data_IF_080902397184
#
_entry.id   IF_080902397184
#
_cell.length_a   1.000
_cell.length_b   1.000
_cell.length_c   1.000
_cell.angle_alpha   90.00
_cell.angle_beta   90.00
_cell.angle_gamma   90.00
#
_symmetry.space_group_name_H-M   'P 1'
#
loop_
_entity.id
_entity.type
_entity.pdbx_description
1 polymer ?
#
# COMPACT_ATOMS: atom_id res chain seq x y z
N UNK A 1 14.86 12.00 -20.75
CA UNK A 1 13.56 11.58 -20.18
C UNK A 1 13.76 12.06 -18.96
N UNK A 2 12.99 12.16 -17.96
CA UNK A 2 13.25 12.64 -16.36
C UNK A 2 13.10 11.12 -15.85
N UNK A 3 13.61 10.58 -14.56
CA UNK A 3 13.14 9.15 -14.40
C UNK A 3 12.58 8.95 -13.55
N UNK A 4 11.52 9.98 -12.69
CA UNK A 4 10.73 10.35 -11.72
C UNK A 4 10.31 12.02 -11.30
N UNK A 5 10.09 11.91 -10.35
CA UNK A 5 9.33 13.73 -10.04
C UNK A 5 8.56 13.39 -8.75
N UNK A 6 8.19 14.24 -7.99
CA UNK A 6 7.59 14.47 -6.50
C UNK A 6 6.10 14.58 -7.15
N UNK A 7 4.99 13.82 -6.45
CA UNK A 7 3.41 13.90 -6.89
C UNK A 7 3.40 15.06 -6.25
N UNK A 8 1.75 15.57 -7.11
CA UNK A 8 1.42 17.37 -6.50
C UNK A 8 0.46 16.28 -5.71
N UNK A 9 0.43 15.71 -4.71
CA UNK A 9 -0.19 14.90 -3.36
C UNK A 9 0.03 16.24 -2.62
N UNK A 10 -0.68 16.95 -1.96
CA UNK A 10 -0.64 17.76 -1.12
C UNK A 10 0.47 17.56 -0.11
N UNK A 11 1.67 18.73 -0.33
CA UNK A 11 2.88 18.81 0.81
C UNK A 11 2.27 19.12 1.91
N UNK A 12 2.35 18.84 3.18
CA UNK A 12 1.90 19.15 4.74
C UNK A 12 3.35 19.41 5.21
N UNK A 13 2.95 20.79 5.86
CA UNK A 13 3.87 21.31 6.99
C UNK A 13 3.27 20.54 8.05
N UNK A 14 4.17 19.34 8.42
CA UNK A 14 4.55 18.60 9.64
C UNK A 14 5.56 19.16 10.90
N UNK A 15 5.20 19.77 11.60
CA UNK A 15 6.17 20.25 12.74
C UNK A 15 5.33 20.41 14.10
N UNK A 16 5.88 19.99 15.38
CA UNK A 16 5.56 20.36 16.53
C UNK A 16 6.11 22.19 16.30
N UNK A 17 6.01 23.03 16.08
CA UNK A 17 6.38 24.60 16.14
C UNK A 17 6.78 25.20 17.38
N UNK A 18 6.91 24.42 18.50
CA UNK A 18 7.12 25.05 19.87
C UNK A 18 5.93 25.79 20.12
N UNK A 19 6.26 26.96 20.60
CA UNK A 19 5.40 28.06 20.67
C UNK A 19 4.14 28.17 20.09
N UNK A 20 4.53 27.95 18.75
CA UNK A 20 3.13 28.48 17.58
C UNK A 20 2.57 26.92 17.16
N UNK A 21 1.19 27.10 16.78
CA UNK A 21 0.22 25.83 16.31
C UNK A 21 -0.56 26.66 15.26
N UNK A 22 -0.09 25.49 14.30
CA UNK A 22 -0.72 25.41 12.60
C UNK A 22 -2.09 25.72 12.60
N UNK A 23 -2.99 26.85 12.00
CA UNK A 23 -4.22 26.90 11.80
C UNK A 23 -4.70 26.48 10.64
N UNK A 24 -3.86 26.54 9.93
CA UNK A 24 -4.20 26.15 8.34
C UNK A 24 -2.98 26.09 7.48
N UNK A 25 -3.15 25.49 6.16
CA UNK A 25 -2.60 25.10 5.00
C UNK A 25 -3.12 25.05 3.85
N UNK A 26 -2.78 26.13 3.09
CA UNK A 26 -3.19 25.92 1.74
C UNK A 26 -2.06 25.73 0.34
N UNK A 27 -2.42 24.94 -0.24
CA UNK A 27 -1.73 24.60 -1.51
C UNK A 27 -2.24 25.05 -2.48
N UNK A 28 -1.47 26.45 -3.10
CA UNK A 28 -1.52 26.47 -4.91
C UNK A 28 -0.07 26.47 -5.50
N UNK A 29 -0.08 25.51 -6.70
CA UNK A 29 0.49 25.40 -7.59
C UNK A 29 2.07 24.82 -6.54
N UNK A 30 2.85 25.44 -6.41
CA UNK A 30 4.09 25.12 -6.23
C UNK A 30 4.11 25.98 -4.88
N UNK A 31 3.21 26.49 -4.43
CA UNK A 31 3.29 27.51 -3.46
C UNK A 31 2.74 26.77 -2.47
N UNK A 32 3.39 26.91 -0.61
CA UNK A 32 2.33 26.11 0.69
C UNK A 32 2.31 27.81 1.32
N UNK A 33 1.16 27.59 1.56
CA UNK A 33 1.11 28.96 2.45
C UNK A 33 0.35 28.64 4.12
N UNK A 34 1.55 28.52 4.81
CA UNK A 34 0.77 28.18 6.29
C UNK A 34 0.56 29.35 6.88
N UNK A 35 -0.54 29.15 8.22
CA UNK A 35 -0.90 30.46 8.98
C UNK A 35 -0.81 29.77 10.50
N UNK A 36 -0.01 30.33 10.69
CA UNK A 36 0.64 30.02 12.70
C UNK A 36 -0.01 30.88 13.30
N UNK A 37 -0.33 30.61 15.03
CA UNK A 37 -0.55 31.50 15.68
C UNK A 37 0.48 31.37 17.43
N UNK A 38 0.41 31.99 17.75
CA UNK A 38 1.46 31.81 18.81
C UNK A 38 0.18 31.36 19.91
N UNK A 39 0.61 29.70 20.51
CA UNK A 39 0.24 29.31 22.13
C UNK A 39 -0.23 29.97 22.94
N UNK A 40 -0.82 29.74 23.61
CA UNK A 40 -1.30 30.83 24.85
C UNK A 40 -0.46 29.80 25.82
N UNK A 41 1.24 30.40 25.87
CA UNK A 41 2.73 30.14 26.40
C UNK A 41 2.65 29.88 27.93
N UNK A 42 1.85 30.89 28.38
CA UNK A 42 2.16 30.94 29.89
C UNK A 42 2.02 29.95 31.09
N UNK A 43 3.01 28.96 31.07
CA UNK A 43 2.70 27.77 32.13
C UNK A 43 3.02 28.25 33.81
N UNK A 44 2.16 29.47 34.29
CA UNK A 44 2.72 30.30 35.72
C UNK A 44 1.75 30.41 36.05
N UNK A 45 1.47 30.77 37.10
CA UNK A 45 0.28 31.17 38.30
C UNK A 45 -0.67 32.72 37.15
N UNK A 46 -1.70 32.52 36.74
CA UNK A 46 -2.59 33.28 35.98
C UNK A 46 -2.30 34.55 36.33
N UNK A 47 -2.13 35.14 37.68
CA UNK A 47 -1.82 36.69 38.28
C UNK A 47 -0.57 37.11 38.21
N UNK A 48 0.54 36.46 37.54
CA UNK A 48 1.37 37.01 36.93
C UNK A 48 2.11 36.60 35.58
N UNK A 49 0.92 36.51 35.44
CA UNK A 49 1.30 36.46 33.24
C UNK A 49 1.95 37.80 32.80
N UNK A 50 3.50 37.92 33.10
CA UNK A 50 3.63 39.43 32.39
C UNK A 50 2.72 40.11 31.33
N UNK A 51 2.66 41.29 31.35
CA UNK A 51 1.72 41.60 30.48
C UNK A 51 1.82 42.14 29.80
N UNK A 52 3.28 42.01 28.91
CA UNK A 52 3.43 42.26 27.88
C UNK A 52 5.04 41.37 27.67
N UNK A 53 5.46 40.88 26.02
CA UNK A 53 7.02 40.61 26.06
C UNK A 53 7.55 41.56 25.38
N UNK A 54 9.23 42.01 25.56
CA UNK A 54 10.11 42.84 24.93
C UNK A 54 9.87 42.57 23.00
N UNK A 55 10.08 43.78 22.79
CA UNK A 55 10.32 43.67 21.15
C UNK A 55 11.28 42.46 20.42
N UNK A 56 12.05 42.48 21.57
CA UNK A 56 13.61 41.94 21.76
C UNK A 56 13.24 40.47 21.46
N UNK A 57 12.57 40.31 22.02
CA UNK A 57 12.09 38.81 22.55
C UNK A 57 11.27 38.26 21.63
N UNK A 58 10.46 38.94 21.39
CA UNK A 58 9.32 38.28 20.27
C UNK A 58 10.67 38.04 18.69
N UNK A 59 11.08 39.28 18.26
CA UNK A 59 12.19 39.22 17.25
C UNK A 59 13.05 38.17 17.42
N UNK A 60 13.98 37.52 18.26
CA UNK A 60 14.52 36.46 18.52
C UNK A 60 13.90 35.71 18.37
N UNK A 61 12.17 35.04 18.81
CA UNK A 61 11.54 33.70 18.86
C UNK A 61 11.34 33.48 17.60
N UNK A 62 10.87 34.81 16.60
CA UNK A 62 10.06 34.86 15.03
C UNK A 62 11.66 34.21 14.47
N UNK A 63 12.54 34.74 14.83
CA UNK A 63 14.08 34.06 13.90
C UNK A 63 14.29 32.98 14.03
N UNK A 64 14.12 32.42 15.07
CA UNK A 64 14.34 30.70 15.38
C UNK A 64 13.06 30.42 14.97
N UNK A 65 11.88 30.69 14.98
CA UNK A 65 10.80 29.98 14.17
C UNK A 65 11.35 29.26 12.32
N UNK A 66 12.07 30.33 11.81
CA UNK A 66 12.66 30.02 10.66
C UNK A 66 13.74 28.90 10.51
N UNK A 67 14.27 28.32 11.86
CA UNK A 67 15.70 27.42 11.56
C UNK A 67 14.65 25.89 12.39
N UNK A 68 13.06 26.17 12.72
CA UNK A 68 12.91 25.23 13.26
C UNK A 68 11.21 24.62 12.56
N UNK A 69 11.19 25.17 11.35
CA UNK A 69 9.92 24.62 10.60
C UNK A 69 11.11 23.53 9.83
N UNK A 70 9.94 22.29 9.94
CA UNK A 70 10.42 21.23 9.19
C UNK A 70 9.73 20.98 7.86
N UNK A 71 9.90 20.86 6.62
CA UNK A 71 8.99 20.45 5.70
C UNK A 71 9.48 19.40 5.06
N UNK A 72 7.84 18.40 5.40
CA UNK A 72 7.90 16.71 4.69
C UNK A 72 7.37 17.11 3.64
N UNK A 73 7.78 16.62 2.52
CA UNK A 73 7.89 15.92 0.96
C UNK A 73 7.12 15.09 0.73
N UNK A 74 5.62 14.75 0.42
CA UNK A 74 5.18 13.48 0.31
C UNK A 74 4.85 13.08 -1.36
N UNK A 75 4.85 12.11 -1.37
CA UNK A 75 6.12 10.93 -2.02
C UNK A 75 6.82 11.03 -3.39
N UNK A 76 7.41 10.74 -3.41
CA UNK A 76 8.53 10.10 -5.06
C UNK A 76 8.25 9.86 -5.59
N UNK A 77 7.66 10.04 -7.11
CA UNK A 77 7.27 8.53 -7.86
C UNK A 77 8.22 8.71 -8.95
N UNK A 78 8.80 7.04 -9.01
CA UNK A 78 9.87 6.56 -10.17
C UNK A 78 8.55 6.35 -11.35
N UNK A 79 9.39 6.76 -12.80
CA UNK A 79 8.46 6.36 -14.07
C UNK A 79 9.27 4.57 -14.34
N UNK A 80 8.85 4.55 -15.59
CA UNK A 80 9.63 3.12 -15.90
C UNK A 80 11.30 3.09 -16.21
N UNK A 81 11.40 3.97 -16.68
CA UNK A 81 13.11 3.90 -16.85
C UNK A 81 14.14 4.03 -15.25
N UNK A 82 13.76 4.47 -14.36
CA UNK A 82 14.21 4.01 -13.18
C UNK A 82 14.50 2.83 -12.79
N UNK A 83 15.91 2.69 -12.15
CA UNK A 83 16.24 1.39 -11.69
C UNK A 83 16.14 0.67 -10.72
N UNK A 84 15.42 -0.04 -10.35
CA UNK A 84 14.97 -0.87 -8.96
C UNK A 84 16.40 -0.73 -7.98
N UNK A 85 16.58 -0.40 -6.63
CA UNK A 85 17.57 -0.49 -5.98
C UNK A 85 19.07 0.98 -5.92
N UNK A 86 18.15 2.06 -7.30
CA UNK A 86 19.25 2.57 -7.36
C UNK A 86 18.67 4.14 -6.92
N UNK A 87 19.64 4.55 -6.05
CA UNK A 87 19.64 6.05 -6.03
C UNK A 87 19.69 7.27 -6.84
N UNK A 88 18.52 8.00 -6.90
CA UNK A 88 18.63 9.03 -7.26
C UNK A 88 18.32 10.67 -6.51
N UNK A 89 18.70 11.43 -7.02
CA UNK A 89 19.09 12.73 -6.12
C UNK A 89 17.69 13.44 -6.59
N UNK A 90 17.13 13.87 -5.68
CA UNK A 90 16.48 15.17 -6.36
C UNK A 90 16.84 16.45 -5.98
N UNK A 91 17.10 17.03 -7.14
CA UNK A 91 17.66 18.52 -6.79
C UNK A 91 16.31 19.50 -6.90
N UNK A 92 15.87 20.54 -5.83
CA UNK A 92 15.27 21.58 -6.06
C UNK A 92 15.95 22.86 -5.03
N UNK A 93 14.82 23.69 -5.23
CA UNK A 93 15.37 24.83 -4.32
C UNK A 93 13.83 25.50 -3.35
N UNK A 94 13.89 25.95 -1.89
CA UNK A 94 13.53 25.85 -1.34
C UNK A 94 13.21 27.59 -0.89
N UNK A 95 12.49 28.50 -1.06
CA UNK A 95 12.75 29.69 -0.64
C UNK A 95 11.53 29.97 -0.04
N UNK A 96 11.41 30.90 0.96
CA UNK A 96 10.00 31.30 1.49
C UNK A 96 9.97 32.75 2.36
N UNK A 97 8.50 32.88 2.79
CA UNK A 97 8.56 34.49 3.58
C UNK A 97 7.97 34.04 4.50
N UNK A 98 7.71 34.38 5.62
CA UNK A 98 7.21 34.34 7.00
C UNK A 98 6.68 35.74 7.33
N UNK A 99 5.61 36.61 6.77
CA UNK A 99 4.70 37.66 7.38
C UNK A 99 3.58 37.65 8.03
N UNK A 100 3.68 38.64 9.11
CA UNK A 100 2.67 38.85 9.95
C UNK A 100 2.84 40.48 10.81
N UNK A 101 1.30 40.25 11.98
CA UNK A 101 1.50 41.94 12.41
C UNK A 101 1.62 41.50 13.81
N UNK A 102 2.17 41.91 14.89
CA UNK A 102 2.23 41.86 16.14
C UNK A 102 1.57 42.88 16.67
N UNK A 103 0.94 42.69 17.71
CA UNK A 103 0.59 44.12 18.95
C UNK A 103 1.28 44.52 19.64
N UNK A 104 1.69 45.47 20.24
CA UNK A 104 2.48 46.03 20.77
C UNK A 104 1.62 46.13 22.22
N UNK A 105 1.81 45.84 23.33
CA UNK A 105 1.24 45.86 24.82
C UNK A 105 0.83 46.76 25.47
N UNK A 106 0.73 48.05 24.90
CA UNK A 106 0.98 49.30 25.32
C UNK A 106 -1.07 49.61 25.14
N UNK A 107 -1.73 49.22 24.61
CA UNK A 107 -2.73 49.48 23.82
C UNK A 107 -3.93 48.68 23.82
N UNK A 108 -5.03 48.82 24.33
CA UNK A 108 -6.65 48.11 24.27
C UNK A 108 -6.57 48.35 22.81
N UNK A 109 -6.61 47.26 22.04
CA UNK A 109 -6.83 47.68 21.04
C UNK A 109 -8.70 47.38 20.55
N UNK A 110 -9.35 47.78 20.00
CA UNK A 110 -10.48 48.11 19.31
C UNK A 110 -10.79 47.47 18.12
N UNK A 111 -11.84 46.59 17.44
CA UNK A 111 -12.11 45.77 16.83
C UNK A 111 -11.48 46.29 15.16
N UNK A 112 -11.38 47.45 15.62
CA UNK A 112 -10.90 48.14 13.90
C UNK A 112 -9.14 48.34 13.77
N UNK A 113 -8.46 48.41 14.83
CA UNK A 113 -6.89 48.36 15.11
C UNK A 113 -6.25 47.69 14.36
N UNK A 114 -6.33 46.99 13.39
CA UNK A 114 -5.64 46.22 12.58
C UNK A 114 -4.55 47.15 11.91
N UNK A 115 -4.40 48.23 11.85
CA UNK A 115 -3.23 49.28 11.26
C UNK A 115 -2.20 49.56 12.41
N UNK A 116 -2.59 49.16 13.63
CA UNK A 116 -1.57 49.63 14.96
C UNK A 116 -0.56 48.41 15.16
N UNK A 117 -0.80 47.60 14.54
CA UNK A 117 -0.46 46.71 14.89
C UNK A 117 1.14 46.49 13.87
N UNK A 118 1.97 46.37 14.72
CA UNK A 118 4.01 46.06 13.96
C UNK A 118 3.68 44.92 13.06
N UNK A 119 3.83 45.09 11.66
CA UNK A 119 4.28 44.05 10.48
C UNK A 119 5.48 44.01 10.85
N UNK A 120 5.72 42.63 10.54
CA UNK A 120 6.80 42.16 10.09
C UNK A 120 7.06 40.94 8.61
N UNK A 121 8.38 41.02 8.53
CA UNK A 121 8.17 40.07 7.36
C UNK A 121 9.92 39.55 7.39
N UNK A 122 10.07 38.57 7.44
CA UNK A 122 10.96 37.68 7.47
C UNK A 122 11.24 36.99 5.92
N UNK A 123 12.31 36.95 5.18
CA UNK A 123 12.65 36.12 4.02
C UNK A 123 13.60 35.10 4.54
N UNK A 124 13.32 33.92 3.98
CA UNK A 124 14.56 33.05 3.96
C UNK A 124 15.12 33.31 2.89
N UNK A 125 16.28 32.98 2.39
CA UNK A 125 17.04 32.63 0.96
C UNK A 125 16.71 31.40 0.64
N UNK A 126 16.56 31.55 -1.08
CA UNK A 126 16.42 30.28 -1.86
C UNK A 126 17.85 29.35 -1.21
N UNK A 127 17.45 28.26 -0.84
CA UNK A 127 18.53 27.13 -0.05
C UNK A 127 18.11 25.87 -1.43
N UNK A 128 19.46 25.48 -1.54
CA UNK A 128 19.57 24.29 -2.84
C UNK A 128 18.70 22.86 -1.68
N UNK A 129 18.27 22.65 -2.36
CA UNK A 129 17.62 20.67 -1.48
C UNK A 129 18.05 20.11 -2.29
N UNK A 130 19.10 19.00 -1.50
CA UNK A 130 19.44 17.45 -2.46
C UNK A 130 18.71 16.64 -1.66
N UNK A 131 17.65 15.90 -2.19
CA UNK A 131 17.33 14.67 -1.53
C UNK A 131 17.79 13.44 -1.87
N UNK A 132 18.67 12.70 -1.93
CA UNK A 132 18.52 11.14 -2.15
C UNK A 132 17.84 10.33 -2.16
N UNK A 133 16.96 9.87 -2.83
CA UNK A 133 15.47 8.72 -2.84
C UNK A 133 16.14 7.26 -3.57
N UNK A 134 15.86 6.32 -2.85
CA UNK A 134 15.74 5.21 -3.79
C UNK A 134 14.71 4.39 -4.27
N UNK A 135 15.16 4.24 -5.58
CA UNK A 135 13.99 2.87 -6.34
C UNK A 135 13.36 1.76 -5.74
N UNK A 136 12.69 1.60 -5.01
CA UNK A 136 12.66 0.12 -3.97
C UNK A 136 12.43 -0.70 -5.15
N UNK A 137 12.79 -1.91 -4.61
CA UNK A 137 12.62 -3.06 -5.51
C UNK A 137 11.25 -3.52 -5.77
N UNK A 138 10.77 -3.95 -6.31
CA UNK A 138 9.47 -4.74 -6.89
C UNK A 138 9.20 -6.41 -5.97
N UNK A 139 8.18 -6.30 -5.40
CA UNK A 139 7.81 -7.72 -5.27
C UNK A 139 6.89 -7.74 -5.75
N UNK A 140 6.69 -9.05 -6.58
CA UNK A 140 5.51 -9.29 -7.44
C UNK A 140 4.82 -10.44 -7.40
N UNK A 141 3.58 -10.76 -7.73
CA UNK A 141 2.66 -11.88 -7.48
C UNK A 141 2.62 -12.36 -8.70
N UNK A 142 2.34 -13.89 -8.93
CA UNK A 142 2.28 -14.56 -10.07
C UNK A 142 1.45 -15.81 -9.10
N UNK A 143 0.21 -16.34 -10.29
CA UNK A 143 -0.15 -17.96 -9.85
C UNK A 143 -0.49 -18.80 -11.36
N UNK A 144 0.14 -20.18 -10.56
CA UNK A 144 0.66 -20.78 -11.30
C UNK A 144 -0.42 -22.47 -10.97
N UNK A 145 -0.41 -23.14 -12.75
CA UNK A 145 -0.79 -24.37 -12.09
C UNK A 145 0.06 -25.16 -11.31
N UNK A 146 -0.33 -26.17 -10.29
CA UNK A 146 0.48 -27.10 -9.49
C UNK A 146 -0.26 -28.62 -10.19
N UNK A 147 -0.75 -28.52 -11.46
CA UNK A 147 -1.56 -29.80 -11.73
C UNK A 147 -1.02 -30.20 -12.51
N UNK A 148 -0.26 -31.22 -13.39
CA UNK A 148 -0.12 -31.53 -14.58
C UNK A 148 -0.58 -31.79 -15.56
N UNK A 149 -0.49 -31.01 -16.65
CA UNK A 149 -1.32 -31.53 -17.75
C UNK A 149 -2.68 -30.44 -17.67
N UNK A 150 -2.75 -29.72 -16.84
CA UNK A 150 -3.45 -28.53 -16.13
C UNK A 150 -3.36 -27.26 -16.56
N UNK A 151 -3.61 -26.05 -17.19
CA UNK A 151 -3.64 -24.85 -17.29
C UNK A 151 -4.52 -24.28 -16.57
N UNK A 152 -4.19 -23.24 -16.24
CA UNK A 152 -4.29 -22.33 -14.79
C UNK A 152 -5.79 -21.48 -15.78
N UNK A 153 -6.30 -21.36 -15.29
CA UNK A 153 -7.56 -20.39 -16.59
C UNK A 153 -7.08 -19.12 -16.28
N UNK A 154 -7.13 -17.98 -17.49
CA UNK A 154 -6.39 -16.51 -17.18
C UNK A 154 -7.02 -15.78 -15.89
N UNK A 155 -8.55 -16.33 -16.25
CA UNK A 155 -9.44 -15.38 -15.36
C UNK A 155 -9.24 -15.40 -13.73
N UNK A 156 -8.63 -16.69 -13.45
CA UNK A 156 -8.17 -16.72 -12.22
C UNK A 156 -7.16 -15.66 -11.64
N UNK A 157 -5.98 -15.85 -12.75
CA UNK A 157 -4.96 -14.42 -12.44
C UNK A 157 -5.72 -13.18 -12.42
N UNK A 158 -6.81 -12.90 -13.37
CA UNK A 158 -7.05 -11.82 -13.27
C UNK A 158 -7.95 -11.32 -11.76
N UNK A 159 -8.87 -12.40 -11.56
CA UNK A 159 -10.13 -11.99 -10.06
C UNK A 159 -9.14 -12.14 -9.20
N UNK A 160 -7.96 -12.15 -8.61
CA UNK A 160 -7.04 -12.52 -7.84
C UNK A 160 -5.64 -12.03 -7.84
N UNK A 161 -5.53 -11.17 -8.83
CA UNK A 161 -3.95 -10.01 -9.05
C UNK A 161 -4.01 -9.04 -7.79
N UNK A 162 -2.92 -9.59 -7.62
CA UNK A 162 -2.44 -8.39 -6.39
C UNK A 162 -1.31 -7.81 -6.64
N UNK A 163 -1.46 -6.82 -5.00
CA UNK A 163 -0.22 -5.45 -5.42
C UNK A 163 0.74 -5.91 -4.94
N UNK A 164 1.54 -5.02 -6.14
CA UNK A 164 3.28 -5.52 -5.46
C UNK A 164 3.76 -4.88 -4.42
N UNK A 165 4.13 -5.57 -3.98
CA UNK A 165 4.72 -4.63 -2.71
C UNK A 165 6.43 -4.17 -3.08
N UNK A 166 6.59 -2.58 -2.19
CA UNK A 166 7.80 -1.79 -2.68
C UNK A 166 8.86 -2.32 -1.58
N UNK A 167 9.80 -2.83 -1.42
CA UNK A 167 10.95 -3.33 -0.62
C UNK A 167 12.30 -2.55 -1.12
N UNK A 168 12.38 -1.57 0.32
CA UNK A 168 13.90 -0.85 -0.34
C UNK A 168 15.22 -1.61 0.06
N UNK A 169 16.32 -1.52 -0.22
CA UNK A 169 17.30 -2.31 -0.85
C UNK A 169 17.67 -2.82 1.15
N UNK A 170 18.01 -4.17 0.80
CA UNK A 170 18.84 -4.94 2.48
C UNK A 170 17.77 -4.76 3.23
N UNK A 171 16.34 -4.44 2.88
CA UNK A 171 14.81 -4.28 4.28
C UNK A 171 14.84 -5.89 3.86
N UNK A 172 13.53 -6.42 4.95
CA UNK A 172 13.00 -7.49 5.11
C UNK A 172 11.45 -7.67 4.98
N UNK A 173 10.94 -8.18 4.16
CA UNK A 173 9.37 -8.61 4.67
C UNK A 173 8.90 -9.83 4.74
N UNK A 174 7.41 -9.38 5.38
CA UNK A 174 7.06 -11.13 6.04
C UNK A 174 6.41 -11.04 5.02
N UNK A 175 6.01 -12.39 4.03
CA UNK A 175 4.76 -12.28 3.39
C UNK A 175 3.54 -13.32 4.13
N UNK A 176 2.33 -12.30 4.43
CA UNK A 176 1.46 -13.49 5.06
C UNK A 176 0.44 -13.43 4.25
N UNK A 177 -0.44 -14.15 4.02
CA UNK A 177 -1.61 -14.19 2.73
C UNK A 177 -2.66 -13.43 3.57
N UNK A 178 -2.90 -13.13 4.84
CA UNK A 178 -3.84 -12.72 5.65
C UNK A 178 -4.05 -11.01 5.46
N UNK A 179 -2.77 -10.68 4.77
CA UNK A 179 -2.69 -9.08 4.85
C UNK A 179 -2.30 -8.95 3.30
N UNK A 180 -1.91 -9.73 1.94
CA UNK A 180 -2.29 -9.84 0.72
C UNK A 180 -3.48 -8.69 0.83
N UNK A 181 -3.28 -8.16 -0.14
CA UNK A 181 -4.22 -7.80 -1.31
C UNK A 181 -3.67 -7.13 -2.66
N UNK A 182 -5.13 -7.25 -2.90
CA UNK A 182 -5.51 -7.47 -4.60
C UNK A 182 -5.81 -6.09 -5.11
N UNK A 183 -5.06 -5.98 -6.74
CA UNK A 183 -5.47 -4.84 -7.38
C UNK A 183 -6.41 -3.63 -6.81
N UNK A 184 -7.93 -4.55 -6.39
CA UNK A 184 -8.97 -3.27 -6.38
C UNK A 184 -9.08 -3.25 -4.91
N UNK A 185 -7.99 -3.64 -3.69
CA UNK A 185 -7.73 -3.25 -2.31
C UNK A 185 -8.20 -4.23 -1.55
N UNK A 186 -9.27 -5.30 -1.86
CA UNK A 186 -9.62 -6.15 -0.88
C UNK A 186 -8.66 -6.90 -0.45
N UNK A 187 -8.63 -7.76 0.27
CA UNK A 187 -7.71 -8.97 0.74
C UNK A 187 -7.89 -9.92 -0.01
N UNK A 188 -6.53 -10.65 -0.22
CA UNK A 188 -6.34 -11.69 -0.49
C UNK A 188 -6.99 -12.90 -0.50
N UNK A 189 -8.56 -13.28 -0.36
CA UNK A 189 -8.81 -14.56 0.12
C UNK A 189 -9.41 -14.99 -1.28
N UNK A 190 -8.58 -16.24 -1.71
CA UNK A 190 -8.94 -16.99 -2.33
C UNK A 190 -10.20 -18.34 -2.52
N UNK A 191 -11.20 -18.27 -3.16
CA UNK A 191 -12.44 -18.81 -3.22
C UNK A 191 -11.91 -19.91 -4.44
N UNK A 192 -12.49 -21.85 -4.05
CA UNK A 192 -12.70 -22.26 -4.43
C UNK A 192 -13.50 -22.11 -6.26
N UNK A 193 -12.71 -22.20 -7.25
CA UNK A 193 -13.03 -21.93 -8.40
C UNK A 193 -13.64 -23.16 -9.29
N UNK A 194 -14.75 -23.30 -9.21
CA UNK A 194 -15.37 -24.65 -10.11
C UNK A 194 -15.75 -24.22 -11.44
N UNK A 195 -15.14 -25.18 -12.29
CA UNK A 195 -15.25 -24.86 -13.55
C UNK A 195 -16.12 -26.06 -14.44
N UNK A 196 -16.83 -25.49 -15.55
CA UNK A 196 -17.70 -26.02 -16.01
C UNK A 196 -18.68 -24.86 -16.87
N UNK A 197 -18.68 -25.71 -17.61
CA UNK A 197 -19.79 -25.12 -19.31
C UNK A 197 -21.42 -24.69 -19.02
N UNK A 198 -21.40 -24.26 -17.56
CA UNK A 198 -22.75 -24.23 -17.14
C UNK A 198 -23.96 -25.45 -17.12
N UNK A 199 -23.55 -26.66 -17.68
CA UNK A 199 -24.51 -27.84 -17.73
C UNK A 199 -23.33 -28.94 -17.38
N UNK A 200 -22.19 -29.02 -17.21
CA UNK A 200 -21.19 -30.15 -16.47
C UNK A 200 -20.43 -29.39 -15.98
N UNK A 201 -20.17 -29.84 -14.65
CA UNK A 201 -18.88 -29.56 -13.50
C UNK A 201 -17.39 -30.28 -14.23
N UNK A 202 -16.61 -29.88 -14.42
CA UNK A 202 -15.36 -30.90 -14.96
C UNK A 202 -14.25 -30.76 -13.84
N UNK A 203 -14.24 -29.42 -12.44
CA UNK A 203 -13.23 -29.82 -11.56
C UNK A 203 -13.27 -28.25 -10.93
N UNK A 204 -12.63 -28.21 -9.57
CA UNK A 204 -12.39 -26.91 -8.96
C UNK A 204 -11.22 -26.50 -9.03
N UNK A 205 -10.55 -25.80 -9.02
CA UNK A 205 -9.44 -25.05 -8.64
C UNK A 205 -9.25 -24.49 -7.33
N UNK A 206 -8.15 -24.89 -6.37
CA UNK A 206 -8.45 -24.44 -4.91
C UNK A 206 -6.67 -23.65 -5.31
N UNK A 207 -6.76 -22.56 -4.51
CA UNK A 207 -5.62 -22.41 -3.94
C UNK A 207 -4.98 -23.51 -3.03
N UNK A 208 -3.07 -23.41 -3.15
CA UNK A 208 -2.53 -24.48 -2.38
C UNK A 208 -2.03 -23.77 -1.11
N UNK A 209 -2.60 -23.25 -0.30
CA UNK A 209 -1.84 -22.69 0.94
C UNK A 209 -0.60 -23.33 1.76
N UNK A 210 -0.59 -24.57 1.02
CA UNK A 210 0.61 -25.30 1.29
C UNK A 210 1.52 -25.57 1.03
N UNK A 211 1.42 -25.22 0.02
CA UNK A 211 2.89 -25.29 -1.53
C UNK A 211 3.89 -23.70 -1.24
N UNK A 212 2.74 -22.82 -0.40
CA UNK A 212 3.47 -21.14 0.11
C UNK A 212 3.48 -20.37 -1.56
N UNK A 213 4.29 -19.20 -0.92
CA UNK A 213 4.90 -18.74 -1.98
C UNK A 213 6.23 -18.98 -2.35
N UNK A 214 6.61 -19.23 -3.49
CA UNK A 214 8.06 -19.59 -3.75
C UNK A 214 8.55 -18.33 -4.83
N UNK A 215 9.95 -18.01 -4.67
CA UNK A 215 10.97 -17.13 -5.30
C UNK A 215 11.09 -18.03 -6.68
N UNK A 216 10.53 -16.81 -7.59
CA UNK A 216 10.54 -17.33 -9.32
C UNK A 216 9.68 -18.73 -9.66
N UNK A 217 9.25 -19.32 -8.94
CA UNK A 217 8.31 -20.46 -8.73
C UNK A 217 9.44 -21.79 -8.42
N UNK A 218 10.85 -21.40 -8.28
CA UNK A 218 11.84 -22.48 -7.65
C UNK A 218 11.92 -22.63 -6.35
N UNK A 219 12.51 -23.44 -5.19
CA UNK A 219 12.79 -24.01 -4.48
C UNK A 219 11.70 -23.84 -3.17
N UNK A 220 12.05 -23.79 -1.59
CA UNK A 220 11.01 -24.00 -0.66
C UNK A 220 10.45 -22.96 -0.75
N UNK A 221 8.90 -22.81 -0.06
CA UNK A 221 8.13 -21.74 0.13
C UNK A 221 8.81 -20.74 1.17
N UNK A 222 8.33 -20.00 0.91
CA UNK A 222 9.17 -18.50 2.10
C UNK A 222 7.62 -17.44 2.27
N UNK A 223 8.00 -17.36 3.99
CA UNK A 223 7.44 -16.36 4.66
C UNK A 223 8.23 -14.88 5.15
N UNK A 224 8.74 -14.98 4.71
CA UNK A 224 9.89 -13.62 4.83
C UNK A 224 10.77 -13.96 3.97
N UNK A 225 11.06 -12.46 3.22
CA UNK A 225 12.09 -12.09 2.01
C UNK A 225 12.93 -11.44 2.95
N UNK A 226 14.23 -11.83 2.79
CA UNK A 226 15.50 -11.19 3.75
C UNK A 226 16.30 -10.77 2.61
N UNK A 227 17.08 -9.43 3.40
CA UNK A 227 17.75 -8.45 2.77
C UNK A 227 17.23 -8.66 1.35
N UNK A 228 16.16 -8.07 1.10
CA UNK A 228 15.33 -8.16 -0.57
C UNK A 228 16.91 -7.11 -1.47
N UNK A 229 17.02 -7.35 -2.59
CA UNK A 229 18.61 -6.83 -3.39
C UNK A 229 18.11 -6.79 -4.64
N UNK A 230 17.14 -7.28 -5.30
CA UNK A 230 16.53 -6.91 -6.70
C UNK A 230 14.82 -7.77 -6.75
N UNK A 231 14.74 -7.57 -7.99
CA UNK A 231 13.08 -7.26 -7.88
C UNK A 231 12.93 -9.14 -7.55
N UNK A 232 11.72 -9.40 -7.32
CA UNK A 232 11.24 -10.41 -7.13
C UNK A 232 10.21 -11.06 -7.22
N UNK A 233 9.90 -12.05 -8.24
CA UNK A 233 8.50 -12.30 -8.05
C UNK A 233 8.09 -13.69 -7.52
N UNK A 234 6.67 -13.73 -6.60
CA UNK A 234 6.34 -14.38 -6.09
C UNK A 234 5.17 -15.35 -6.82
N UNK A 235 5.66 -17.17 -6.74
CA UNK A 235 4.60 -17.43 -7.40
C UNK A 235 3.65 -18.73 -6.26
N UNK A 236 2.37 -18.23 -6.69
CA UNK A 236 1.54 -18.92 -5.34
C UNK A 236 1.12 -20.11 -6.52
N UNK A 237 0.75 -21.52 -6.37
CA UNK A 237 -0.04 -22.23 -6.89
C UNK A 237 -1.46 -22.24 -6.92
N UNK A 238 -1.90 -22.69 -7.57
CA UNK A 238 -3.26 -23.39 -7.50
C UNK A 238 -3.65 -24.82 -7.87
N UNK A 239 -4.35 -25.90 -7.49
CA UNK A 239 -4.75 -27.17 -7.65
C UNK A 239 -6.19 -27.12 -8.67
N UNK A 240 -5.92 -27.87 -9.71
CA UNK A 240 -6.85 -28.26 -10.30
C UNK A 240 -7.10 -29.59 -9.43
N UNK A 241 -8.67 -29.97 -9.07
CA UNK A 241 -9.26 -31.03 -8.54
C UNK A 241 -10.13 -31.30 -9.23
N UNK A 242 -10.24 -32.55 -10.42
CA UNK A 242 -11.12 -32.83 -11.33
C UNK A 242 -12.17 -33.18 -10.19
N UNK A 243 -13.43 -33.52 -11.12
CA UNK A 243 -14.39 -33.91 -10.21
C UNK A 243 -14.22 -35.80 -10.50
N UNK A 244 -13.33 -35.95 -10.86
CA UNK A 244 -13.74 -38.03 -11.28
C UNK A 244 -14.18 -38.18 -10.15
N UNK A 245 -15.49 -39.49 -10.60
CA UNK A 245 -15.96 -40.34 -9.46
C UNK A 245 -17.02 -39.98 -8.50
N UNK A 246 -18.01 -38.95 -8.50
CA UNK A 246 -19.30 -38.35 -8.35
C UNK A 246 -20.46 -38.99 -9.50
N UNK A 247 -20.04 -39.18 -10.49
CA UNK A 247 -21.25 -39.61 -11.50
C UNK A 247 -20.91 -40.92 -12.15
N UNK A 248 -19.99 -41.85 -12.11
CA UNK A 248 -19.39 -42.90 -12.57
C UNK A 248 -19.37 -44.13 -11.26
N UNK A 249 -20.21 -44.98 -10.67
CA UNK A 249 -19.58 -46.34 -9.86
C UNK A 249 -19.39 -47.13 -11.25
N UNK A 250 -18.55 -47.98 -10.89
CA UNK A 250 -18.37 -49.44 -11.22
C UNK A 250 -19.22 -50.62 -10.04
N UNK A 251 -20.43 -50.95 -10.25
CA UNK A 251 -21.11 -51.93 -9.79
C UNK A 251 -20.84 -53.46 -10.18
N UNK A 252 -20.57 -54.14 -9.11
CA UNK A 252 -20.42 -55.80 -9.79
C UNK A 252 -21.39 -56.71 -9.28
N UNK A 253 -21.93 -57.20 -10.07
CA UNK A 253 -23.32 -58.49 -9.29
C UNK A 253 -22.80 -59.62 -9.73
N UNK A 254 -22.71 -60.44 -8.74
CA UNK A 254 -22.54 -61.53 -7.96
C UNK A 254 -23.61 -62.56 -7.28
N UNK A 255 -23.24 -63.59 -7.80
CA UNK A 255 -24.05 -65.50 -7.43
C UNK A 255 -22.95 -66.13 -6.63
N UNK A 256 -23.10 -66.06 -5.52
CA UNK A 256 -21.98 -66.33 -4.51
C UNK A 256 -20.75 -66.02 -4.85
N UNK A 257 -19.71 -66.54 -5.51
CA UNK A 257 -18.55 -66.03 -5.51
C UNK A 257 -18.31 -66.17 -7.30
N UNK A 258 -19.63 -66.06 -8.07
CA UNK A 258 -19.37 -66.05 -9.42
C UNK A 258 -19.52 -64.67 -9.70
N UNK A 259 -18.65 -63.83 -10.47
CA UNK A 259 -19.00 -62.51 -11.22
C UNK A 259 -19.78 -62.84 -12.16
N UNK A 260 -21.06 -61.89 -12.61
CA UNK A 260 -22.06 -61.90 -13.12
C UNK A 260 -22.05 -60.96 -14.31
N UNK A 261 -21.71 -59.63 -13.68
CA UNK A 261 -21.66 -58.51 -14.64
C UNK A 261 -21.02 -57.59 -13.38
N UNK A 262 -20.23 -56.69 -14.61
CA UNK A 262 -19.76 -55.92 -14.25
C UNK A 262 -20.53 -53.83 -14.61
N UNK A 263 -20.86 -53.08 -14.11
CA UNK A 263 -21.90 -52.18 -14.71
C UNK A 263 -21.19 -51.09 -14.42
N UNK A 264 -21.34 -50.42 -15.17
CA UNK A 264 -20.89 -48.35 -14.58
C UNK A 264 -21.91 -47.70 -14.78
N UNK A 265 -22.22 -47.21 -13.88
CA UNK A 265 -24.01 -46.29 -13.64
C UNK A 265 -23.10 -44.77 -12.91
N UNK A 266 -24.77 -44.17 -13.19
CA UNK A 266 -25.04 -42.77 -12.41
C UNK A 266 -25.34 -42.90 -11.25
N UNK A 267 -25.08 -42.03 -10.59
CA UNK A 267 -25.96 -41.46 -9.54
C UNK A 267 -27.15 -41.00 -9.58
N UNK A 268 -28.26 -41.74 -9.08
CA UNK A 268 -29.80 -41.13 -9.33
C UNK A 268 -30.27 -41.91 -10.55
N UNK A 269 -29.17 -43.04 -11.28
CA UNK A 269 -30.14 -43.42 -12.09
C UNK A 269 -30.75 -45.08 -11.37
N UNK A 270 -31.71 -45.57 -12.98
CA UNK A 270 -31.99 -47.01 -12.43
C UNK A 270 -31.35 -47.65 -13.13
N UNK A 271 -30.76 -49.10 -12.37
CA UNK A 271 -30.25 -50.18 -13.27
C UNK A 271 -31.54 -50.89 -14.30
N UNK A 272 -31.76 -50.57 -15.44
CA UNK A 272 -33.10 -51.70 -15.96
C UNK A 272 -31.79 -52.86 -16.44
N UNK A 273 -32.76 -54.03 -15.92
CA UNK A 273 -32.73 -55.36 -15.91
C UNK A 273 -32.20 -55.75 -17.46
N UNK A 274 -32.87 -55.54 -18.23
CA UNK A 274 -32.63 -55.91 -19.76
C UNK A 274 -30.91 -55.76 -19.76
N UNK A 275 -30.19 -54.62 -19.27
CA UNK A 275 -28.65 -54.19 -19.60
C UNK A 275 -27.82 -55.49 -18.83
N UNK A 276 -28.41 -56.49 -18.26
CA UNK A 276 -27.35 -57.59 -17.37
C UNK A 276 -26.90 -58.88 -18.42
N UNK A 277 -27.83 -59.10 -19.44
CA UNK A 277 -28.03 -60.14 -20.22
C UNK A 277 -27.33 -60.50 -21.34
N UNK A 278 -26.47 -59.42 -21.80
CA UNK A 278 -25.36 -59.23 -22.87
C UNK A 278 -24.28 -58.48 -22.84
N UNK A 279 -23.03 -58.67 -21.63
CA UNK A 279 -22.07 -58.10 -21.92
C UNK A 279 -21.01 -58.63 -21.04
#
# INVERSE_FOLDING_TARGET
MKNGGVRTDPTSLLGDFGDFALKDVKEEGNTITATAYLKDWYRGNQLMRPYAYSYDEIKRRINNLVKEINIKFIPVWFNTNAEAGKTYKIEGSAQGELSGKINYVYRSLGAYDSEKLIPFNVKFKEEDVEIPVEVPYKVDFKFESGTSGQTLPKYINEQYELKPINVYNGKSITIDNSTLRKTTNELFEPYPEVVGNGTKKTGTWVFDELSGWKIDGQGEPVTTLKNVDKNITLVGVWKFIPVEDSAHRKVTFKDGEKIIATVEVEAGKTIEGDSLENQ
#
